data_IF_553189632325
#
_entry.id   IF_553189632325
#
_cell.length_a   1.000
_cell.length_b   1.000
_cell.length_c   1.000
_cell.angle_alpha   90.00
_cell.angle_beta   90.00
_cell.angle_gamma   90.00
#
_symmetry.space_group_name_H-M   'P 1'
#
loop_
_entity.id
_entity.type
_entity.pdbx_description
1 polymer ?
#
# COMPACT_ATOMS: atom_id res chain seq x y z
N UNK A 1 23.55 14.87 -2.70
CA UNK A 1 22.98 14.31 -1.63
C UNK A 1 22.11 15.62 -1.10
N UNK A 2 21.10 15.03 -1.19
CA UNK A 2 20.02 15.30 -0.95
C UNK A 2 19.71 15.85 0.43
N UNK A 3 19.95 16.72 1.18
CA UNK A 3 19.67 16.75 2.50
C UNK A 3 18.54 17.25 2.76
N UNK A 4 17.80 16.73 3.77
CA UNK A 4 16.29 16.95 4.07
C UNK A 4 16.39 17.85 5.73
N UNK A 5 16.16 19.09 5.57
CA UNK A 5 15.90 20.01 6.97
C UNK A 5 14.29 19.14 7.91
N UNK A 6 14.81 18.53 8.88
CA UNK A 6 14.12 18.17 9.15
C UNK A 6 13.21 18.76 10.51
N UNK A 7 13.96 19.92 10.96
CA UNK A 7 13.65 20.54 11.83
C UNK A 7 12.27 21.45 10.67
N UNK A 8 12.62 22.14 9.51
CA UNK A 8 11.72 22.41 8.22
C UNK A 8 9.95 21.32 8.32
N UNK A 9 10.61 20.23 7.94
CA UNK A 9 9.44 19.31 7.67
C UNK A 9 8.82 18.97 8.93
N UNK A 10 9.10 19.24 10.21
CA UNK A 10 8.60 19.22 11.61
C UNK A 10 7.63 20.77 11.80
N UNK A 11 8.04 21.02 11.85
CA UNK A 11 7.46 22.52 11.80
C UNK A 11 6.26 22.74 10.56
N UNK A 12 6.32 22.15 9.35
CA UNK A 12 5.38 22.12 8.16
C UNK A 12 4.10 21.51 8.43
N UNK A 13 4.49 20.45 8.87
CA UNK A 13 3.79 18.85 10.00
C UNK A 13 2.62 19.66 10.84
N UNK A 14 3.61 20.73 11.55
CA UNK A 14 3.06 20.98 13.23
C UNK A 14 2.03 21.93 12.72
N UNK A 15 2.35 23.14 11.74
CA UNK A 15 1.23 24.23 10.78
C UNK A 15 0.22 23.54 10.70
N UNK A 16 0.53 22.31 9.93
CA UNK A 16 -0.95 22.07 9.25
C UNK A 16 -1.84 21.33 10.20
N UNK A 17 -1.72 21.19 11.63
CA UNK A 17 -2.53 19.93 12.39
C UNK A 17 -2.80 21.04 13.79
N UNK A 18 -2.16 21.73 14.01
CA UNK A 18 -2.02 22.25 15.61
C UNK A 18 -2.92 23.80 15.97
N UNK A 19 -3.38 23.75 14.57
CA UNK A 19 -4.14 25.65 14.15
C UNK A 19 -5.31 25.01 13.96
N UNK A 20 -5.85 23.29 13.51
CA UNK A 20 -7.17 22.98 13.30
C UNK A 20 -7.58 21.57 14.36
N UNK A 21 -8.80 22.07 14.27
CA UNK A 21 -9.61 21.25 14.92
C UNK A 21 -9.83 19.59 14.70
N UNK A 22 -10.15 18.58 15.39
CA UNK A 22 -9.21 17.20 15.25
C UNK A 22 -10.10 17.01 13.93
N UNK A 23 -11.52 17.56 13.27
CA UNK A 23 -11.77 17.00 11.67
C UNK A 23 -11.70 18.41 10.83
N UNK A 24 -10.94 19.09 10.94
CA UNK A 24 -10.61 20.10 10.35
C UNK A 24 -9.09 20.19 8.91
N UNK A 25 -8.71 19.19 9.20
CA UNK A 25 -7.34 19.11 8.36
C UNK A 25 -7.50 18.64 7.05
N UNK A 26 -7.59 19.45 6.06
CA UNK A 26 -7.61 18.99 4.62
C UNK A 26 -6.68 18.57 4.14
N UNK A 27 -6.37 17.78 2.89
CA UNK A 27 -5.08 17.75 2.04
C UNK A 27 -3.91 18.59 1.87
N UNK A 28 -4.58 19.80 1.38
CA UNK A 28 -4.03 21.16 1.10
C UNK A 28 -2.82 21.60 2.27
N UNK A 29 -3.99 21.27 3.21
CA UNK A 29 -2.82 21.87 4.34
C UNK A 29 -1.73 21.18 4.60
N UNK A 30 -0.97 19.93 3.97
CA UNK A 30 -0.12 19.34 4.13
C UNK A 30 0.66 19.69 3.38
N UNK A 31 -0.05 20.19 2.15
CA UNK A 31 1.17 20.65 0.68
C UNK A 31 2.53 21.28 1.13
N UNK A 32 2.62 22.14 1.90
CA UNK A 32 3.87 22.63 2.23
C UNK A 32 4.81 21.51 3.19
N UNK A 33 4.19 21.01 4.04
CA UNK A 33 5.35 20.13 4.15
C UNK A 33 5.97 18.62 2.67
N UNK A 34 4.84 18.23 1.90
CA UNK A 34 5.57 17.67 1.00
C UNK A 34 6.16 18.47 0.01
N UNK A 35 6.45 19.69 0.10
CA UNK A 35 7.03 20.09 -1.06
C UNK A 35 8.42 20.53 -0.31
N UNK A 36 8.69 19.84 0.97
CA UNK A 36 10.01 20.19 1.47
C UNK A 36 10.56 19.16 1.54
N UNK A 37 9.87 17.95 1.28
CA UNK A 37 10.06 17.08 1.54
C UNK A 37 10.24 15.92 -0.16
N UNK A 38 10.50 16.44 -0.89
CA UNK A 38 10.56 15.58 -2.73
C UNK A 38 11.30 14.67 -2.85
N UNK A 39 10.36 13.36 -3.04
CA UNK A 39 10.93 12.14 -3.02
C UNK A 39 10.67 11.67 -4.87
N UNK A 40 12.12 10.47 -5.19
CA UNK A 40 11.73 10.06 -6.76
C UNK A 40 12.74 8.90 -6.33
N UNK A 41 11.59 7.93 -6.46
CA UNK A 41 11.56 6.42 -6.67
C UNK A 41 12.33 5.73 -7.89
N UNK A 42 13.07 4.72 -7.90
CA UNK A 42 13.92 3.57 -8.76
C UNK A 42 12.23 3.02 -9.43
N UNK A 43 11.71 3.31 -10.55
CA UNK A 43 11.34 2.11 -11.76
C UNK A 43 11.37 0.93 -11.27
N UNK A 44 9.94 0.29 -11.88
CA UNK A 44 10.04 -1.05 -11.51
C UNK A 44 9.62 -1.83 -10.15
N UNK A 45 9.98 -0.99 -9.27
CA UNK A 45 9.55 -1.23 -7.99
C UNK A 45 8.16 -0.56 -6.93
N UNK A 46 7.91 -0.34 -7.38
CA UNK A 46 6.63 0.19 -6.57
C UNK A 46 5.58 -1.12 -6.74
N UNK A 47 5.25 -1.42 -5.44
CA UNK A 47 4.16 -1.93 -4.93
C UNK A 47 3.09 -1.12 -3.72
N UNK A 48 2.23 -1.39 -4.34
CA UNK A 48 0.39 -0.99 -4.27
C UNK A 48 -0.18 -2.21 -3.69
N UNK A 49 -0.97 -1.77 -2.47
CA UNK A 49 -1.24 -2.93 -1.21
C UNK A 49 -2.85 -2.83 -1.01
N UNK A 50 -4.04 -3.79 -0.92
CA UNK A 50 -5.14 -3.42 -0.29
C UNK A 50 -5.38 -4.58 0.67
N UNK A 51 -5.95 -4.20 1.86
CA UNK A 51 -6.16 -5.02 2.97
C UNK A 51 -5.39 -6.68 3.09
N UNK A 52 -3.96 -6.21 2.98
CA UNK A 52 -3.03 -7.41 2.92
C UNK A 52 -1.32 -6.84 3.23
N UNK A 53 -1.48 -5.54 4.37
CA UNK A 53 -0.49 -5.35 4.77
C UNK A 53 0.86 -6.16 5.53
N UNK A 54 0.15 -7.43 6.62
CA UNK A 54 1.19 -7.91 7.02
C UNK A 54 1.57 -9.02 6.07
N UNK A 55 1.22 -9.50 4.75
CA UNK A 55 1.66 -10.37 3.85
C UNK A 55 2.58 -9.24 3.17
N UNK A 56 2.05 -8.24 2.52
CA UNK A 56 2.88 -6.52 1.72
C UNK A 56 4.05 -6.90 2.57
N UNK A 57 4.30 -6.50 3.71
CA UNK A 57 5.33 -6.35 4.26
C UNK A 57 6.32 -7.91 4.27
N UNK A 58 6.05 -9.07 4.60
CA UNK A 58 7.00 -9.82 4.05
C UNK A 58 7.15 -10.34 2.79
N UNK A 59 6.58 -9.94 1.70
CA UNK A 59 6.93 -9.68 0.37
C UNK A 59 8.00 -9.06 -0.06
N UNK A 60 8.06 -7.44 0.30
CA UNK A 60 8.72 -6.62 0.16
C UNK A 60 10.15 -6.42 1.52
N UNK A 61 10.19 -7.51 1.91
CA UNK A 61 11.18 -7.77 3.03
C UNK A 61 12.16 -8.63 2.24
N UNK A 62 11.26 -9.89 2.19
CA UNK A 62 12.41 -11.08 0.75
C UNK A 62 12.33 -10.76 -0.91
N UNK A 63 11.84 -9.73 -1.47
CA UNK A 63 11.69 -9.57 -2.25
C UNK A 63 12.24 -7.87 -2.53
N UNK A 64 13.57 -7.67 -1.91
CA UNK A 64 14.07 -6.39 -1.30
C UNK A 64 14.36 -5.05 -2.65
N UNK A 65 13.38 -5.56 -3.57
CA UNK A 65 13.36 -4.93 -4.82
C UNK A 65 12.17 -4.05 -5.09
N UNK A 66 10.99 -4.21 -3.90
CA UNK A 66 9.82 -3.66 -3.88
C UNK A 66 10.38 -2.08 -2.95
N UNK A 67 9.32 -1.00 -3.35
CA UNK A 67 9.26 -0.05 -2.70
C UNK A 67 7.95 -0.27 -2.35
N UNK A 68 7.08 0.60 -1.39
CA UNK A 68 6.19 0.46 -0.62
C UNK A 68 5.91 2.14 -0.34
N UNK A 69 4.77 2.52 0.23
CA UNK A 69 4.45 3.91 0.95
C UNK A 69 4.70 3.84 1.79
N UNK A 70 4.97 2.75 2.84
CA UNK A 70 5.59 3.12 3.96
C UNK A 70 7.51 3.28 3.89
N UNK A 71 7.86 2.94 2.58
CA UNK A 71 9.31 2.76 2.48
C UNK A 71 9.40 4.21 2.44
N UNK A 72 8.81 5.09 2.26
CA UNK A 72 8.68 6.22 1.81
C UNK A 72 9.13 7.14 3.04
N UNK A 73 10.01 8.50 2.95
CA UNK A 73 10.28 9.36 4.17
C UNK A 73 9.36 9.62 5.45
N UNK A 74 8.14 10.22 4.43
CA UNK A 74 6.76 10.11 4.69
C UNK A 74 5.85 9.11 5.35
N UNK A 75 6.03 8.13 4.81
CA UNK A 75 5.33 6.64 4.89
C UNK A 75 6.19 5.96 6.42
N UNK A 76 7.55 5.81 6.42
CA UNK A 76 8.25 5.68 7.36
C UNK A 76 8.12 6.84 8.58
N UNK A 77 7.94 8.11 8.65
CA UNK A 77 7.90 9.05 9.53
C UNK A 77 6.44 8.74 10.38
N UNK A 78 5.26 8.27 9.80
CA UNK A 78 4.29 8.62 10.03
C UNK A 78 3.10 7.15 10.13
N UNK A 79 4.35 6.33 9.67
CA UNK A 79 3.40 4.72 9.82
C UNK A 79 3.13 4.51 11.26
N UNK A 80 1.78 4.28 11.67
CA UNK A 80 1.29 3.28 12.93
C UNK A 80 1.38 4.45 14.11
N UNK A 81 1.57 5.79 13.66
CA UNK A 81 0.94 7.23 14.38
C UNK A 81 -0.26 7.47 14.32
N UNK A 82 -0.80 8.49 15.10
CA UNK A 82 -1.94 8.81 15.52
C UNK A 82 -2.00 9.99 15.87
N UNK A 83 -2.74 11.08 15.05
CA UNK A 83 -2.44 12.93 15.71
C UNK A 83 -3.77 13.39 15.55
N UNK A 84 -3.94 14.46 15.99
CA UNK A 84 -5.23 15.66 15.78
C UNK A 84 -4.66 16.61 16.71
N UNK A 85 -5.13 18.01 15.77
CA UNK A 85 -5.29 19.28 16.51
C UNK A 85 -6.40 19.30 17.79
N UNK A 86 -6.11 20.14 19.11
CA UNK A 86 -7.33 20.43 19.96
C UNK A 86 -8.30 21.30 19.62
N UNK A 87 -8.89 21.32 19.75
CA UNK A 87 -10.45 22.51 19.78
C UNK A 87 -10.30 23.89 20.45
N UNK A 88 -9.68 24.08 21.69
CA UNK A 88 -9.73 25.32 22.23
C UNK A 88 -8.49 25.91 22.07
N UNK A 89 -7.50 25.22 21.91
CA UNK A 89 -6.01 25.58 22.18
C UNK A 89 -4.83 25.34 21.05
N UNK A 90 -4.16 26.03 20.80
CA UNK A 90 -2.93 25.97 19.74
C UNK A 90 -2.19 24.29 19.99
N UNK A 91 -2.21 23.03 19.47
CA UNK A 91 -1.63 21.68 20.14
C UNK A 91 -1.91 20.61 19.90
N UNK A 92 -1.48 19.67 19.66
CA UNK A 92 -1.57 18.04 20.09
C UNK A 92 -2.64 17.27 21.10
N UNK A 93 -3.26 16.97 20.69
CA UNK A 93 -4.53 16.35 21.62
C UNK A 93 -3.46 14.78 21.74
N UNK A 94 -3.11 14.78 22.67
CA UNK A 94 -2.82 13.84 23.55
C UNK A 94 -3.59 12.66 23.94
N UNK A 95 -4.67 12.93 24.55
CA UNK A 95 -5.74 12.50 25.44
C UNK A 95 -6.50 11.47 24.45
N UNK A 96 -7.11 12.19 23.51
CA UNK A 96 -7.73 11.52 22.60
C UNK A 96 -8.27 12.16 21.10
N UNK A 97 -7.82 11.37 19.95
CA UNK A 97 -8.61 11.44 18.47
C UNK A 97 -9.52 10.75 18.39
N UNK A 98 -10.40 11.62 17.13
CA UNK A 98 -11.54 10.34 16.81
C UNK A 98 -10.73 9.87 15.52
N UNK A 99 -11.53 8.48 15.48
CA UNK A 99 -10.90 7.13 14.67
C UNK A 99 -10.95 8.16 13.42
N UNK A 100 -10.13 8.14 12.10
CA UNK A 100 -9.47 8.08 11.23
C UNK A 100 -11.15 8.39 10.02
N UNK A 101 -12.00 7.49 10.51
CA UNK A 101 -13.46 7.24 9.55
C UNK A 101 -14.31 8.12 10.35
N UNK A 102 -14.19 8.82 11.19
CA UNK A 102 -15.08 9.89 11.67
C UNK A 102 -15.27 11.00 10.88
N UNK A 103 -14.52 11.26 10.01
CA UNK A 103 -14.52 12.44 9.47
C UNK A 103 -14.08 12.69 8.15
N UNK A 104 -14.42 13.21 6.94
CA UNK A 104 -13.83 13.77 5.49
C UNK A 104 -12.88 14.32 6.14
N UNK A 105 -12.55 15.03 7.14
CA UNK A 105 -10.88 15.56 6.95
C UNK A 105 -10.31 15.65 7.77
N UNK A 106 -9.94 14.19 8.20
CA UNK A 106 -8.98 13.60 9.59
C UNK A 106 -7.61 13.58 9.15
N UNK A 107 -7.16 14.61 10.02
CA UNK A 107 -5.59 14.58 9.91
C UNK A 107 -4.55 14.07 9.42
N UNK A 108 -4.75 12.56 10.07
CA UNK A 108 -4.50 11.29 9.60
C UNK A 108 -4.69 10.78 7.78
N UNK A 109 -6.40 11.02 7.94
CA UNK A 109 -6.51 10.33 6.49
C UNK A 109 -6.09 11.52 5.39
N UNK A 110 -5.79 12.48 5.65
CA UNK A 110 -5.64 13.32 4.65
C UNK A 110 -4.07 13.37 4.40
N UNK A 111 -3.04 13.40 5.64
CA UNK A 111 -1.78 13.00 5.20
C UNK A 111 -1.73 11.79 4.06
N UNK A 112 -1.95 10.54 4.46
CA UNK A 112 -2.57 9.96 3.94
C UNK A 112 -2.87 9.76 2.69
N UNK A 113 -3.87 10.47 2.12
CA UNK A 113 -4.22 10.87 1.01
C UNK A 113 -3.07 11.19 0.26
N UNK A 114 -2.81 12.58 0.53
CA UNK A 114 -1.26 13.03 -0.26
C UNK A 114 -0.21 12.37 -0.45
N UNK A 115 0.01 11.26 0.16
CA UNK A 115 1.05 10.44 0.38
C UNK A 115 1.05 9.66 -0.90
N UNK A 116 0.01 9.05 -0.97
CA UNK A 116 -1.12 7.88 -1.46
C UNK A 116 -0.94 8.75 -2.87
N UNK A 117 -1.51 9.86 -3.20
CA UNK A 117 -1.57 10.59 -4.75
C UNK A 117 0.00 10.75 -4.78
N UNK A 118 0.63 11.53 -4.21
CA UNK A 118 2.50 11.47 -4.67
C UNK A 118 2.90 10.26 -4.79
N UNK A 119 2.59 8.85 -4.42
CA UNK A 119 3.61 7.80 -4.70
C UNK A 119 2.91 7.29 -6.10
N UNK A 120 2.14 7.64 -6.48
CA UNK A 120 1.23 7.07 -7.39
C UNK A 120 1.43 7.44 -8.40
N UNK A 121 1.48 8.76 -8.41
CA UNK A 121 2.04 9.90 -9.62
C UNK A 121 3.52 9.91 -9.99
N UNK A 122 4.21 9.50 -9.23
CA UNK A 122 5.59 9.31 -9.45
C UNK A 122 6.24 7.72 -9.81
N UNK A 123 4.67 7.01 -9.90
CA UNK A 123 4.91 5.31 -10.33
C UNK A 123 5.30 5.22 -11.62
N UNK A 124 6.04 4.49 -11.82
CA UNK A 124 7.65 4.09 -13.48
C UNK A 124 7.69 2.72 -13.38
N UNK A 125 7.58 2.43 -15.02
CA UNK A 125 7.97 0.71 -15.14
C UNK A 125 6.79 -0.60 -14.52
N UNK A 126 7.02 -1.08 -14.73
CA UNK A 126 6.34 -2.40 -13.83
C UNK A 126 5.80 -2.03 -12.59
N UNK A 127 4.74 -2.00 -11.90
CA UNK A 127 4.17 -2.20 -10.55
C UNK A 127 3.35 -3.09 -10.38
N UNK A 128 3.42 -3.55 -9.15
CA UNK A 128 2.75 -4.50 -8.26
C UNK A 128 1.64 -4.23 -7.25
N UNK A 129 0.36 -4.96 -7.82
CA UNK A 129 -0.99 -4.48 -6.56
C UNK A 129 -1.11 -5.48 -5.80
N UNK A 130 -0.96 -5.95 -4.81
CA UNK A 130 -1.50 -7.15 -4.04
C UNK A 130 -2.96 -6.77 -3.25
N UNK A 131 -3.89 -8.07 -3.59
CA UNK A 131 -4.51 -7.53 -3.30
C UNK A 131 -5.39 -9.21 -2.42
N UNK A 132 -6.12 -9.05 -1.67
CA UNK A 132 -6.66 -10.53 -0.97
C UNK A 132 -7.98 -11.10 -1.51
N UNK A 133 -7.93 -11.66 -2.11
CA UNK A 133 -8.82 -12.52 -2.70
C UNK A 133 -9.93 -13.78 -1.92
N UNK A 134 -9.44 -13.91 -0.54
CA UNK A 134 -10.39 -13.97 0.98
C UNK A 134 -11.45 -13.55 1.18
N UNK A 135 -11.62 -12.22 0.84
CA UNK A 135 -12.58 -11.23 1.34
C UNK A 135 -13.69 -10.64 0.15
N UNK A 136 -14.60 -10.51 0.24
CA UNK A 136 -15.54 -9.42 -0.75
C UNK A 136 -14.69 -8.25 -1.15
N UNK A 137 -14.69 -7.90 -2.00
CA UNK A 137 -14.52 -6.51 -2.41
C UNK A 137 -13.00 -6.61 -2.54
N UNK A 138 -12.15 -7.39 -2.60
CA UNK A 138 -10.76 -7.31 -3.03
C UNK A 138 -10.18 -6.04 -3.31
N UNK A 139 -11.25 -5.76 -4.50
CA UNK A 139 -10.82 -4.27 -5.28
C UNK A 139 -12.02 -3.78 -4.98
N UNK A 140 -11.84 -1.95 -4.42
CA UNK A 140 -13.07 -1.04 -4.04
C UNK A 140 -12.53 0.01 -4.16
N UNK A 141 -13.77 0.86 -4.77
CA UNK A 141 -13.14 2.15 -5.59
C UNK A 141 -12.97 2.87 -4.99
N UNK A 142 -13.65 2.83 -3.76
CA UNK A 142 -13.54 4.12 -2.08
C UNK A 142 -12.22 3.65 -1.14
N UNK A 143 -11.51 2.83 -2.07
CA UNK A 143 -10.39 2.62 -0.57
C UNK A 143 -9.32 3.61 -1.15
N UNK A 144 -8.32 3.68 -0.32
CA UNK A 144 -7.25 4.60 -0.96
C UNK A 144 -6.84 3.85 -2.34
N UNK A 145 -6.02 2.83 -2.62
CA UNK A 145 -5.97 2.68 -3.72
C UNK A 145 -7.14 3.02 -4.76
N UNK A 146 -8.20 2.65 -4.77
CA UNK A 146 -9.25 2.41 -5.90
C UNK A 146 -9.37 3.71 -6.13
N UNK A 147 -9.59 4.89 -5.07
CA UNK A 147 -9.73 6.19 -5.16
C UNK A 147 -8.68 7.20 -5.13
N UNK A 148 -7.56 7.00 -4.92
CA UNK A 148 -6.42 8.03 -4.73
C UNK A 148 -5.69 7.00 -5.77
N UNK A 149 -4.98 5.76 -5.41
CA UNK A 149 -3.75 5.62 -6.01
C UNK A 149 -3.71 5.32 -7.61
N UNK A 150 -4.53 4.58 -7.72
CA UNK A 150 -5.34 4.09 -9.17
C UNK A 150 -5.37 5.24 -10.31
N UNK A 151 -6.50 6.25 -9.69
CA UNK A 151 -6.60 7.51 -10.33
C UNK A 151 -5.44 8.31 -10.40
N UNK A 152 -4.19 8.13 -9.82
CA UNK A 152 -3.01 9.09 -10.07
C UNK A 152 -1.87 8.48 -10.88
N UNK A 153 -2.53 7.26 -11.14
CA UNK A 153 -1.30 6.54 -12.39
C UNK A 153 -1.57 6.89 -13.67
N UNK A 154 -0.15 7.19 -14.13
CA UNK A 154 -0.17 7.65 -15.49
C UNK A 154 0.18 6.50 -15.99
N UNK A 155 -0.87 6.13 -17.41
CA UNK A 155 -0.07 5.03 -18.64
C UNK A 155 0.71 5.09 -19.40
N UNK A 156 1.22 6.36 -19.68
CA UNK A 156 2.47 6.95 -20.50
C UNK A 156 4.14 6.33 -19.52
N UNK A 157 3.95 6.27 -18.05
CA UNK A 157 4.98 6.00 -17.49
C UNK A 157 4.93 4.65 -16.44
N UNK A 158 3.17 4.22 -16.25
CA UNK A 158 3.59 2.87 -15.84
C UNK A 158 3.57 1.95 -17.15
N UNK A 159 4.58 1.15 -17.29
CA UNK A 159 4.54 0.21 -18.33
C UNK A 159 3.80 -0.96 -18.20
N UNK A 160 3.49 -1.45 -16.88
CA UNK A 160 2.79 -2.61 -16.77
C UNK A 160 2.20 -2.81 -15.18
N UNK A 161 1.07 -3.36 -15.06
CA UNK A 161 0.48 -3.43 -13.83
C UNK A 161 0.00 -5.34 -13.27
N UNK A 162 0.90 -5.64 -12.30
CA UNK A 162 1.11 -6.95 -12.33
C UNK A 162 0.34 -7.17 -10.89
N UNK A 163 -1.28 -7.90 -11.18
CA UNK A 163 -2.32 -7.49 -9.96
C UNK A 163 -1.90 -9.43 -9.89
N UNK A 164 -1.68 -8.92 -8.07
CA UNK A 164 -1.80 -10.65 -7.60
C UNK A 164 -2.56 -10.76 -6.63
N UNK A 165 -3.48 -11.62 -6.85
CA UNK A 165 -4.86 -11.82 -6.11
C UNK A 165 -4.05 -12.88 -4.98
N UNK A 166 -4.09 -12.74 -3.85
CA UNK A 166 -3.93 -13.81 -2.86
C UNK A 166 -5.14 -14.45 -1.84
N UNK A 167 -5.24 -15.66 -2.02
CA UNK A 167 -5.87 -16.09 -0.71
C UNK A 167 -5.96 -16.63 0.65
N UNK A 168 -5.97 -16.52 1.33
CA UNK A 168 -5.44 -16.92 2.72
C UNK A 168 -5.72 -18.75 2.51
N UNK A 169 -4.40 -19.18 3.18
CA UNK A 169 -4.72 -20.50 3.29
C UNK A 169 -5.85 -21.77 4.20
N UNK A 170 -6.27 -20.61 4.56
CA UNK A 170 -7.50 -20.95 5.73
C UNK A 170 -8.90 -20.45 4.99
N UNK A 171 -8.21 -19.68 4.07
CA UNK A 171 -9.85 -18.23 3.75
C UNK A 171 -10.56 -19.17 2.38
N UNK A 172 -12.14 -18.88 1.99
CA UNK A 172 -12.53 -19.18 1.21
C UNK A 172 -11.95 -18.42 -0.29
N UNK A 173 -11.83 -18.67 -1.07
CA UNK A 173 -11.78 -18.62 -2.16
C UNK A 173 -13.03 -17.62 -2.88
N UNK A 174 -13.09 -15.86 -2.57
CA UNK A 174 -14.39 -15.48 -2.82
C UNK A 174 -14.05 -14.35 -4.20
N UNK A 175 -12.73 -13.70 -4.08
CA UNK A 175 -12.28 -13.01 -5.56
C UNK A 175 -10.82 -13.63 -6.20
N UNK A 176 -11.08 -13.56 -7.44
CA UNK A 176 -10.11 -13.68 -8.14
C UNK A 176 -9.83 -12.99 -9.46
N UNK A 177 -9.05 -13.45 -10.27
CA UNK A 177 -8.63 -12.53 -11.21
C UNK A 177 -9.44 -12.87 -12.70
N UNK A 178 -10.87 -13.64 -12.50
CA UNK A 178 -11.65 -13.93 -13.62
C UNK A 178 -13.50 -13.88 -12.54
N UNK A 179 -12.99 -13.33 -11.18
CA UNK A 179 -14.20 -12.93 -10.67
C UNK A 179 -14.21 -11.85 -9.42
N UNK A 180 -15.60 -11.48 -9.64
CA UNK A 180 -15.68 -10.05 -8.51
C UNK A 180 -15.42 -9.08 -9.08
N UNK A 181 -15.05 -7.77 -7.80
CA UNK A 181 -14.41 -6.81 -7.89
C UNK A 181 -12.59 -6.66 -8.52
N UNK A 182 -12.36 -8.13 -8.72
CA UNK A 182 -11.04 -7.48 -9.86
C UNK A 182 -11.58 -7.59 -10.84
N UNK A 183 -12.53 -8.01 -11.76
CA UNK A 183 -12.93 -8.50 -13.27
C UNK A 183 -12.65 -6.90 -13.13
N UNK A 184 -13.73 -5.77 -12.31
CA UNK A 184 -14.06 -4.69 -12.25
C UNK A 184 -12.86 -3.57 -12.56
N UNK A 185 -11.36 -3.75 -11.15
CA UNK A 185 -10.25 -3.20 -11.54
C UNK A 185 -9.76 -3.58 -12.48
N UNK A 186 -9.65 -4.56 -13.63
CA UNK A 186 -8.93 -5.09 -14.91
C UNK A 186 -9.70 -3.92 -15.96
N UNK A 187 -11.17 -3.94 -15.92
CA UNK A 187 -12.03 -3.03 -17.09
C UNK A 187 -11.67 -1.64 -16.82
N UNK A 188 -11.14 -1.40 -15.62
CA UNK A 188 -10.41 0.05 -15.15
C UNK A 188 -9.46 -0.01 -15.62
N UNK A 189 -8.46 -0.79 -15.72
CA UNK A 189 -7.04 -0.98 -16.21
C UNK A 189 -7.16 -0.64 -17.87
N UNK A 190 -7.85 -1.71 -18.47
CA UNK A 190 -8.48 -1.91 -19.49
C UNK A 190 -8.47 -0.52 -20.74
N UNK A 191 -9.25 0.20 -19.83
CA UNK A 191 -10.13 1.55 -20.55
C UNK A 191 -9.38 2.71 -20.22
N UNK A 192 -8.23 2.51 -19.27
CA UNK A 192 -7.16 3.32 -19.17
C UNK A 192 -5.82 2.94 -19.73
N UNK A 193 -6.05 2.31 -20.66
CA UNK A 193 -5.25 2.03 -21.66
C UNK A 193 -3.77 1.30 -21.21
N UNK A 194 -4.12 0.75 -19.89
CA UNK A 194 -2.49 0.27 -18.91
C UNK A 194 -2.77 -1.23 -19.68
N UNK A 195 -1.64 -1.71 -19.48
CA UNK A 195 -1.25 -3.35 -19.29
C UNK A 195 -0.69 -3.53 -18.63
N UNK A 196 -1.56 -4.93 -18.33
CA UNK A 196 -1.89 -6.06 -16.80
C UNK A 196 -1.55 -7.24 -17.00
N UNK A 197 -1.10 -8.12 -16.08
CA UNK A 197 -1.65 -9.32 -16.09
C UNK A 197 -2.40 -9.22 -14.62
N UNK A 198 -2.82 -10.20 -14.35
CA UNK A 198 -3.33 -10.84 -13.03
C UNK A 198 -3.14 -12.61 -12.60
N UNK A 199 -2.67 -12.60 -11.16
CA UNK A 199 -2.16 -13.88 -11.03
C UNK A 199 -2.69 -14.45 -9.72
N UNK A 200 -4.01 -15.15 -9.67
CA UNK A 200 -4.27 -15.91 -8.62
C UNK A 200 -3.31 -16.92 -8.13
N UNK A 201 -3.26 -17.07 -6.56
CA UNK A 201 -2.23 -17.92 -5.97
C UNK A 201 -1.18 -18.40 -6.29
N UNK A 202 -0.29 -16.62 -6.78
CA UNK A 202 1.50 -16.62 -6.41
C UNK A 202 2.00 -17.76 -5.55
N UNK A 203 3.09 -18.87 -6.17
CA UNK A 203 3.57 -19.67 -5.40
C UNK A 203 4.17 -19.07 -4.54
N UNK A 204 5.13 -18.24 -4.59
CA UNK A 204 5.91 -17.47 -3.85
C UNK A 204 5.33 -16.58 -2.70
N UNK A 205 3.87 -16.09 -3.55
CA UNK A 205 2.96 -15.67 -1.80
C UNK A 205 2.57 -16.55 -0.88
N UNK A 206 2.14 -17.77 -1.51
CA UNK A 206 1.81 -18.93 -0.89
C UNK A 206 2.55 -19.78 0.11
N UNK A 207 4.27 -19.39 -0.26
CA UNK A 207 5.52 -19.68 0.06
C UNK A 207 5.46 -19.21 1.64
N UNK A 208 5.26 -17.71 1.48
CA UNK A 208 5.65 -16.60 2.71
C UNK A 208 4.58 -16.64 3.68
N UNK A 209 3.53 -17.29 3.25
CA UNK A 209 2.38 -17.51 3.84
C UNK A 209 2.46 -19.05 4.41
N UNK A 210 3.23 -19.65 4.08
CA UNK A 210 3.21 -21.34 4.91
C UNK A 210 4.76 -20.84 5.63
N UNK A 211 5.70 -20.14 5.65
CA UNK A 211 6.85 -19.78 6.83
C UNK A 211 5.64 -19.52 8.06
N UNK A 212 5.04 -18.60 7.81
CA UNK A 212 4.04 -17.88 8.69
C UNK A 212 3.65 -19.05 9.48
N UNK A 213 3.05 -19.73 8.89
CA UNK A 213 1.87 -21.17 9.38
C UNK A 213 1.95 -22.45 8.83
N UNK A 214 3.16 -23.21 9.33
CA UNK A 214 3.51 -24.62 8.40
C UNK A 214 2.69 -25.27 8.55
N UNK A 215 2.05 -25.53 9.46
CA UNK A 215 1.32 -26.67 9.92
C UNK A 215 0.59 -26.68 9.18
N UNK A 216 0.05 -26.03 8.24
CA UNK A 216 -1.26 -26.55 7.29
C UNK A 216 -1.01 -27.23 6.32
N UNK A 217 -2.28 -27.80 5.69
CA UNK A 217 -1.90 -28.86 4.99
C UNK A 217 -1.97 -28.55 3.82
N UNK A 218 -2.12 -27.06 3.15
CA UNK A 218 -1.91 -26.62 2.08
C UNK A 218 -0.07 -26.22 2.03
N UNK A 219 0.34 -26.50 2.95
CA UNK A 219 2.08 -26.04 3.38
C UNK A 219 2.57 -27.14 2.71
N UNK A 220 2.08 -28.37 3.01
CA UNK A 220 2.55 -29.97 2.63
C UNK A 220 3.65 -30.49 1.49
N UNK A 221 2.87 -29.27 0.32
CA UNK A 221 2.95 -29.65 -1.24
C UNK A 221 4.60 -29.12 -1.12
N UNK A 222 4.49 -27.66 -0.72
CA UNK A 222 5.70 -26.99 -0.01
C UNK A 222 6.97 -27.88 -0.13
N UNK A 223 6.92 -28.58 1.28
CA UNK A 223 7.85 -29.33 1.95
C UNK A 223 8.27 -30.35 0.77
N UNK A 224 7.32 -31.20 -0.02
CA UNK A 224 7.47 -32.25 -1.00
C UNK A 224 8.48 -31.80 -1.87
N UNK A 225 8.19 -30.58 -2.68
CA UNK A 225 9.38 -29.72 -3.76
C UNK A 225 10.21 -29.36 -3.39
N UNK A 226 11.07 -29.25 -1.98
CA UNK A 226 12.26 -28.85 -1.78
C UNK A 226 12.92 -30.53 -1.31
N UNK A 227 12.16 -31.33 -1.10
CA UNK A 227 12.98 -32.60 -0.73
C UNK A 227 13.04 -33.30 -2.31
N UNK A 228 12.47 -33.12 -3.60
CA UNK A 228 12.70 -33.46 -4.96
C UNK A 228 13.83 -32.75 -5.61
N UNK A 229 14.00 -31.58 -4.86
CA UNK A 229 15.39 -30.81 -5.63
C UNK A 229 16.80 -31.69 -5.01
N UNK A 230 16.62 -31.58 -3.56
CA UNK A 230 17.72 -32.48 -2.78
C UNK A 230 18.20 -33.86 -3.75
N UNK A 231 17.51 -34.88 -3.90
CA UNK A 231 17.19 -35.86 -4.87
C UNK A 231 17.88 -35.79 -5.88
N UNK A 232 17.60 -34.64 -6.94
CA UNK A 232 18.35 -34.80 -8.12
C UNK A 232 19.47 -34.26 -8.50
N UNK A 233 20.31 -33.86 -7.13
CA UNK A 233 21.64 -33.06 -7.02
C UNK A 233 22.33 -33.67 -6.25
N UNK A 234 22.00 -35.49 -6.75
CA UNK A 234 23.10 -36.64 -5.42
C UNK A 234 23.20 -37.60 -6.53
N UNK A 235 23.17 -37.34 -7.69
CA UNK A 235 23.78 -38.37 -8.75
C UNK A 235 24.19 -37.42 -9.81
#
# INVERSE_FOLDING_TARGET
>A
MCSYDCEEIWRQFEEAVVHQSSCNVSVEDYYQMFNVMPQIWPCNRFLFWSKTRTLMHSYAAVFRHFWTLEDTLVGYMFNDLIWCGQDEDSGFDFSSCPNWSACRNHPVYSLWRQASQNFAETACGNITVLLNGSIVNAFNRKSMFGSVELDNLNPQRVDYVNIKVVTDLKGPHIESCSHGSIVDLIQILQSRGFRWTCTDNDQTLMILQCIQDPKQSSCQTCANSLQHRTSLSSD
#
